data_IF_197496647391
#
_entry.id   IF_197496647391
#
_cell.length_a   1.000
_cell.length_b   1.000
_cell.length_c   1.000
_cell.angle_alpha   90.00
_cell.angle_beta   90.00
_cell.angle_gamma   90.00
#
_symmetry.space_group_name_H-M   'P 1'
#
loop_
_entity.id
_entity.type
_entity.pdbx_description
1 polymer ?
#
# COMPACT_ATOMS: atom_id res chain seq x y z
N UNK A 1 -20.22 -12.92 20.21
CA UNK A 1 -18.98 -12.61 19.80
C UNK A 1 -19.61 -13.61 18.65
N UNK A 2 -19.07 -12.51 17.29
CA UNK A 2 -19.44 -12.70 15.74
C UNK A 2 -18.42 -12.98 15.13
N UNK A 3 -17.39 -13.81 14.60
CA UNK A 3 -15.71 -13.98 13.41
C UNK A 3 -16.61 -14.52 11.83
N UNK A 4 -16.69 -13.35 11.14
CA UNK A 4 -16.97 -14.07 9.74
C UNK A 4 -16.05 -14.13 8.34
N UNK A 5 -16.21 -14.64 7.81
CA UNK A 5 -15.44 -15.29 6.39
C UNK A 5 -16.32 -15.88 5.42
N UNK A 6 -16.19 -15.78 3.98
CA UNK A 6 -17.20 -15.07 3.24
C UNK A 6 -17.51 -15.80 1.57
N UNK A 7 -18.80 -15.31 1.43
CA UNK A 7 -19.24 -15.36 -0.15
C UNK A 7 -19.66 -14.05 -0.80
N UNK A 8 -19.13 -14.26 -1.98
CA UNK A 8 -19.29 -12.89 -2.70
C UNK A 8 -20.47 -12.97 -3.87
N UNK A 9 -20.83 -11.99 -4.86
CA UNK A 9 -20.09 -10.40 -4.69
C UNK A 9 -20.99 -9.46 -5.30
N UNK A 10 -20.57 -7.92 -4.81
CA UNK A 10 -21.25 -6.75 -5.54
C UNK A 10 -20.11 -5.77 -5.37
N UNK A 11 -19.20 -5.18 -6.39
CA UNK A 11 -19.98 -4.23 -7.08
C UNK A 11 -20.17 -2.98 -6.54
N UNK A 12 -19.09 -1.93 -6.90
CA UNK A 12 -19.42 -0.28 -6.48
C UNK A 12 -19.31 0.38 -5.40
N UNK A 13 -19.14 1.99 -5.41
CA UNK A 13 -19.10 2.94 -4.62
C UNK A 13 -17.87 3.07 -3.77
N UNK A 14 -17.61 4.77 -3.91
CA UNK A 14 -16.34 5.64 -3.31
C UNK A 14 -16.98 6.79 -2.50
N UNK A 15 -16.55 6.66 -1.26
CA UNK A 15 -16.39 8.41 -0.73
C UNK A 15 -15.31 8.78 0.46
N UNK A 16 -14.98 9.51 0.77
CA UNK A 16 -14.47 10.14 1.50
C UNK A 16 -15.09 11.15 2.77
N UNK A 17 -15.13 11.17 3.72
CA UNK A 17 -15.35 12.13 4.50
C UNK A 17 -14.21 12.84 5.66
N UNK A 18 -14.21 13.95 5.57
CA UNK A 18 -13.26 15.10 6.57
C UNK A 18 -13.49 14.86 7.71
N UNK A 19 -12.18 15.28 8.27
CA UNK A 19 -11.73 15.59 10.14
C UNK A 19 -12.19 16.99 10.83
N UNK A 20 -12.82 16.80 12.27
CA UNK A 20 -12.62 17.55 12.81
C UNK A 20 -12.18 17.39 14.54
N UNK A 21 -12.11 18.02 15.46
CA UNK A 21 -11.26 18.38 16.24
C UNK A 21 -11.97 18.07 18.34
N UNK A 22 -10.72 17.95 18.65
CA UNK A 22 -10.29 18.07 20.49
C UNK A 22 -11.53 17.42 21.30
N UNK A 23 -10.45 17.26 22.75
CA UNK A 23 -10.39 16.56 23.92
C UNK A 23 -12.15 17.09 24.25
N UNK A 24 -12.39 16.11 25.57
CA UNK A 24 -11.50 16.59 26.87
C UNK A 24 -11.91 15.31 27.83
N UNK A 25 -12.14 15.08 29.19
CA UNK A 25 -11.48 13.67 30.18
C UNK A 25 -12.49 13.46 30.88
N UNK A 26 -12.96 12.28 31.28
CA UNK A 26 -13.79 12.18 32.59
C UNK A 26 -13.46 10.14 33.01
N UNK A 27 -13.90 9.80 33.71
CA UNK A 27 -13.91 8.00 34.06
C UNK A 27 -14.97 7.84 34.73
N UNK A 28 -14.75 6.52 34.28
CA UNK A 28 -16.18 5.19 35.05
C UNK A 28 -17.21 5.33 36.07
N UNK A 29 -18.10 4.50 35.70
CA UNK A 29 -18.18 3.12 35.97
C UNK A 29 -19.17 2.58 34.69
N UNK A 30 -19.64 1.52 35.64
CA UNK A 30 -20.44 0.21 34.56
C UNK A 30 -21.19 -0.10 36.17
N UNK A 31 -22.63 -0.60 35.43
CA UNK A 31 -23.30 -1.15 34.29
C UNK A 31 -24.41 -0.75 33.03
N UNK A 32 -25.35 -1.57 32.84
CA UNK A 32 -26.35 -1.54 32.00
C UNK A 32 -25.89 -0.28 30.99
N UNK A 33 -26.92 -1.10 29.55
CA UNK A 33 -27.91 -1.97 29.39
C UNK A 33 -29.19 -1.69 28.56
N UNK A 34 -29.85 -2.54 27.51
CA UNK A 34 -29.20 -4.03 27.09
C UNK A 34 -29.03 -4.57 25.70
N UNK A 35 -30.42 -5.17 25.58
CA UNK A 35 -30.99 -6.20 25.75
C UNK A 35 -30.53 -7.51 25.38
N UNK A 36 -30.92 -8.51 26.15
CA UNK A 36 -31.22 -10.17 25.65
C UNK A 36 -32.41 -10.19 24.78
N UNK A 37 -32.26 -10.75 23.08
CA UNK A 37 -33.06 -10.95 22.32
C UNK A 37 -34.44 -10.36 22.48
N UNK A 38 -34.75 -9.18 22.78
CA UNK A 38 -35.58 -8.05 22.80
C UNK A 38 -35.20 -6.80 21.74
N UNK A 39 -35.29 -7.35 20.70
CA UNK A 39 -34.16 -6.06 20.40
C UNK A 39 -34.71 -5.23 19.57
N UNK A 40 -34.24 -3.86 19.77
CA UNK A 40 -34.96 -2.65 19.36
C UNK A 40 -33.54 -2.06 18.84
N UNK A 41 -33.61 -2.14 17.53
CA UNK A 41 -32.01 -1.84 17.04
C UNK A 41 -32.00 -0.30 16.50
N UNK A 42 -32.30 0.76 17.40
CA UNK A 42 -32.19 2.04 17.33
C UNK A 42 -31.12 2.82 16.94
N UNK A 43 -30.02 2.56 17.40
CA UNK A 43 -28.17 2.23 17.06
C UNK A 43 -27.65 1.61 16.35
N UNK A 44 -27.88 0.58 16.09
CA UNK A 44 -27.01 -0.62 14.90
C UNK A 44 -27.50 0.61 13.60
N UNK A 45 -28.57 1.45 13.68
CA UNK A 45 -28.38 2.19 12.30
C UNK A 45 -27.56 3.22 12.07
N UNK A 46 -26.67 3.45 13.54
CA UNK A 46 -25.30 4.28 13.11
C UNK A 46 -24.19 3.35 13.13
N UNK A 47 -24.46 2.41 12.12
CA UNK A 47 -23.53 1.90 10.99
C UNK A 47 -23.14 2.81 10.25
N UNK A 48 -21.39 2.88 10.44
CA UNK A 48 -20.95 3.72 9.64
C UNK A 48 -21.21 5.42 9.33
N UNK A 49 -22.03 5.71 10.08
CA UNK A 49 -22.26 7.14 9.85
C UNK A 49 -22.39 7.88 11.21
N UNK A 50 -22.29 8.79 11.64
CA UNK A 50 -22.79 9.34 13.05
C UNK A 50 -23.90 10.14 13.25
N UNK A 51 -23.97 10.46 14.81
CA UNK A 51 -25.12 10.56 15.77
C UNK A 51 -26.42 9.66 15.77
N UNK A 52 -26.50 9.47 17.33
CA UNK A 52 -28.37 8.95 17.46
C UNK A 52 -28.40 7.70 18.64
N UNK A 53 -27.90 7.98 19.75
CA UNK A 53 -28.17 7.88 21.16
C UNK A 53 -27.60 7.33 22.21
N UNK A 54 -28.00 8.41 23.38
CA UNK A 54 -27.41 8.45 24.83
C UNK A 54 -27.72 7.51 26.28
N UNK A 55 -27.57 6.05 25.97
CA UNK A 55 -27.44 5.43 27.12
C UNK A 55 -26.86 3.93 27.30
N UNK A 56 -26.00 3.69 25.45
CA UNK A 56 -25.64 2.57 25.56
C UNK A 56 -24.13 2.78 25.33
N UNK A 57 -23.10 2.07 26.02
CA UNK A 57 -22.03 2.21 25.78
C UNK A 57 -21.37 1.09 26.29
N UNK A 58 -21.18 0.20 24.96
CA UNK A 58 -20.35 -1.43 25.57
C UNK A 58 -18.67 -0.98 25.21
N UNK A 59 -18.30 -2.14 26.24
CA UNK A 59 -16.67 -2.16 26.48
C UNK A 59 -16.31 -3.04 25.29
N UNK A 60 -16.99 -3.62 24.54
CA UNK A 60 -16.57 -4.14 23.63
C UNK A 60 -17.64 -4.75 22.35
N UNK A 61 -17.00 -5.45 21.42
CA UNK A 61 -17.87 -6.11 20.70
C UNK A 61 -16.89 -7.33 20.11
N UNK A 62 -17.59 -8.46 19.45
CA UNK A 62 -16.36 -10.07 19.48
C UNK A 62 -16.85 -10.54 18.65
N UNK A 63 -16.07 -12.01 18.14
CA UNK A 63 -16.21 -13.42 17.23
C UNK A 63 -16.17 -14.52 17.16
N UNK A 64 -16.90 -15.29 17.16
CA UNK A 64 -17.76 -16.86 16.28
C UNK A 64 -18.78 -16.02 14.52
N UNK A 65 -18.28 -17.55 14.44
CA UNK A 65 -19.04 -17.10 12.37
C UNK A 65 -20.57 -17.45 12.35
N UNK A 66 -20.70 -16.39 11.28
CA UNK A 66 -22.36 -17.31 10.57
C UNK A 66 -22.88 -18.70 10.85
N UNK A 67 -21.76 -19.47 10.24
CA UNK A 67 -21.57 -20.69 10.23
C UNK A 67 -21.63 -21.55 11.70
N UNK A 68 -21.33 -21.33 12.70
CA UNK A 68 -21.32 -21.62 14.04
C UNK A 68 -21.88 -20.57 14.84
N UNK A 69 -23.00 -19.82 14.14
CA UNK A 69 -23.91 -18.27 14.92
C UNK A 69 -24.67 -18.90 16.09
N UNK A 70 -25.57 -20.17 15.38
CA UNK A 70 -26.76 -20.49 16.13
C UNK A 70 -26.42 -21.47 17.25
N UNK A 71 -25.09 -22.02 17.05
CA UNK A 71 -24.80 -22.93 18.36
C UNK A 71 -24.17 -22.25 19.13
N UNK A 72 -23.28 -21.30 18.62
CA UNK A 72 -22.57 -20.67 19.78
C UNK A 72 -23.58 -19.27 20.61
N UNK A 73 -24.59 -19.04 19.68
CA UNK A 73 -25.17 -17.72 20.18
C UNK A 73 -25.98 -18.52 21.78
N UNK A 74 -26.67 -19.98 21.54
CA UNK A 74 -27.06 -20.25 22.31
C UNK A 74 -26.70 -21.09 23.76
N UNK A 75 -25.05 -21.31 23.48
CA UNK A 75 -24.44 -21.45 24.95
C UNK A 75 -23.89 -19.75 25.08
N UNK A 76 -23.58 -18.92 24.60
CA UNK A 76 -23.63 -17.52 25.15
C UNK A 76 -24.73 -17.14 26.21
N UNK A 77 -25.79 -17.54 25.72
CA UNK A 77 -26.83 -17.37 26.35
C UNK A 77 -27.34 -17.75 27.59
N UNK A 78 -27.12 -19.59 27.37
CA UNK A 78 -26.66 -20.51 28.83
C UNK A 78 -26.10 -19.94 29.68
N UNK A 79 -24.74 -18.98 28.99
CA UNK A 79 -23.73 -18.81 29.86
C UNK A 79 -23.98 -17.64 30.66
N UNK A 80 -25.29 -17.38 30.60
CA UNK A 80 -25.42 -15.51 31.02
C UNK A 80 -25.16 -14.45 30.15
N UNK A 81 -24.25 -14.50 29.10
CA UNK A 81 -23.78 -13.66 28.39
C UNK A 81 -24.94 -13.07 27.35
N UNK A 82 -24.77 -11.38 27.16
CA UNK A 82 -25.57 -10.29 26.19
C UNK A 82 -25.40 -10.88 25.28
N UNK A 83 -26.36 -11.27 24.52
CA UNK A 83 -26.47 -11.59 22.77
C UNK A 83 -27.41 -11.08 22.22
N UNK A 84 -27.50 -10.41 21.07
CA UNK A 84 -28.81 -10.03 20.12
C UNK A 84 -28.63 -11.30 18.71
N UNK A 85 -29.95 -10.85 18.22
CA UNK A 85 -29.95 -11.19 17.13
C UNK A 85 -29.80 -11.07 15.79
N UNK A 86 -29.12 -9.53 16.02
CA UNK A 86 -29.16 -8.55 14.72
C UNK A 86 -27.46 -9.63 14.40
N UNK A 87 -28.00 -9.53 12.45
CA UNK A 87 -26.90 -9.87 11.56
C UNK A 87 -26.79 -8.78 10.61
N UNK A 88 -25.18 -8.75 10.96
CA UNK A 88 -24.54 -7.55 9.87
C UNK A 88 -23.68 -7.35 8.71
N UNK A 89 -24.38 -7.31 7.31
CA UNK A 89 -23.17 -7.91 6.32
C UNK A 89 -21.68 -7.22 6.72
N UNK A 90 -20.88 -8.44 6.29
CA UNK A 90 -19.12 -7.56 5.89
C UNK A 90 -18.50 -7.60 4.88
N UNK A 91 -18.13 -6.29 4.60
CA UNK A 91 -17.48 -5.92 3.13
C UNK A 91 -15.99 -7.04 2.99
N UNK A 92 -15.95 -7.53 1.91
CA UNK A 92 -15.56 -8.90 1.65
C UNK A 92 -13.94 -8.67 0.81
N UNK A 93 -13.19 -7.32 1.47
CA UNK A 93 -11.82 -6.75 0.98
C UNK A 93 -10.94 -6.07 1.99
N UNK A 94 -9.65 -6.88 2.53
CA UNK A 94 -9.09 -6.12 2.41
C UNK A 94 -7.82 -6.67 3.97
N UNK A 95 -8.57 -6.62 4.94
CA UNK A 95 -8.09 -6.36 6.32
C UNK A 95 -8.02 -7.88 7.47
N UNK A 96 -8.63 -8.57 7.21
CA UNK A 96 -8.80 -10.26 7.73
C UNK A 96 -7.81 -10.15 8.86
N UNK A 97 -6.28 -10.17 8.34
CA UNK A 97 -4.79 -10.42 8.46
C UNK A 97 -4.63 -9.67 10.25
N UNK A 98 -4.81 -8.27 9.72
CA UNK A 98 -4.71 -7.20 10.96
C UNK A 98 -5.67 -7.64 12.09
N UNK A 99 -7.14 -7.72 11.57
CA UNK A 99 -8.28 -7.91 12.86
C UNK A 99 -7.88 -9.36 13.35
N UNK A 100 -7.01 -10.40 13.16
CA UNK A 100 -7.24 -11.93 13.89
C UNK A 100 -5.55 -11.15 14.39
N UNK A 101 -5.01 -10.31 14.46
CA UNK A 101 -3.10 -10.17 14.99
C UNK A 101 -3.91 -9.21 16.31
N UNK A 102 -4.89 -8.13 16.20
CA UNK A 102 -5.35 -7.63 17.10
C UNK A 102 -6.05 -8.05 18.20
N UNK A 103 -6.83 -9.22 17.63
CA UNK A 103 -7.66 -9.86 18.65
C UNK A 103 -6.86 -10.68 19.13
N UNK A 104 -5.59 -11.29 18.87
CA UNK A 104 -4.41 -12.16 19.45
C UNK A 104 -3.99 -11.64 20.95
N UNK A 105 -3.35 -10.40 20.84
CA UNK A 105 -2.75 -9.23 21.47
C UNK A 105 -3.45 -9.31 22.85
N UNK A 106 -5.00 -8.76 22.16
CA UNK A 106 -6.33 -8.44 23.37
C UNK A 106 -6.51 -9.82 24.08
N UNK A 107 -6.66 -11.11 23.65
CA UNK A 107 -6.38 -12.15 24.06
C UNK A 107 -5.51 -12.86 25.19
N UNK A 108 -4.16 -12.01 25.08
CA UNK A 108 -2.81 -12.06 25.96
C UNK A 108 -3.05 -11.19 26.75
N UNK A 109 -3.91 -10.19 27.12
CA UNK A 109 -3.98 -9.34 28.14
C UNK A 109 -3.72 -8.31 28.09
N UNK A 110 -2.34 -7.42 27.15
CA UNK A 110 -2.69 -6.26 26.71
C UNK A 110 -3.01 -5.73 26.24
N UNK A 111 -2.75 -4.19 27.81
CA UNK A 111 -4.19 -3.34 27.94
C UNK A 111 -3.73 -2.19 26.28
N UNK A 112 -4.51 -2.49 25.67
CA UNK A 112 -4.70 -1.31 24.54
C UNK A 112 -4.49 0.18 24.68
N UNK A 113 -3.56 0.66 24.10
CA UNK A 113 -3.36 2.05 24.49
C UNK A 113 -4.55 2.98 23.36
N UNK A 114 -5.39 4.44 23.35
CA UNK A 114 -5.93 4.62 22.47
C UNK A 114 -5.19 4.98 21.13
N UNK A 115 -5.60 4.10 20.19
CA UNK A 115 -4.89 4.22 18.56
C UNK A 115 -5.20 5.80 18.19
N UNK A 116 -4.95 6.73 18.13
CA UNK A 116 -4.32 8.23 17.70
C UNK A 116 -3.29 8.47 16.99
N UNK A 117 -2.76 7.39 16.28
CA UNK A 117 -1.71 7.47 15.15
C UNK A 117 -2.07 6.70 13.75
N UNK A 118 -1.35 6.82 12.78
CA UNK A 118 -1.31 6.14 11.79
C UNK A 118 -0.55 4.91 11.92
N UNK A 119 -0.87 3.74 10.72
CA UNK A 119 -0.38 2.71 10.54
C UNK A 119 1.09 2.12 10.79
N UNK A 120 2.29 2.25 11.92
CA UNK A 120 3.29 1.82 12.04
C UNK A 120 3.15 1.07 13.00
N UNK A 121 4.02 -0.26 13.12
CA UNK A 121 4.20 -1.14 14.61
C UNK A 121 3.04 -2.34 14.26
N UNK A 122 2.76 -2.96 13.50
CA UNK A 122 3.15 -4.35 13.55
C UNK A 122 4.19 -4.85 13.31
N UNK A 123 4.87 -5.57 13.53
CA UNK A 123 6.54 -6.34 13.10
C UNK A 123 6.04 -7.16 11.91
N UNK A 124 6.94 -6.81 10.53
CA UNK A 124 6.41 -7.89 9.76
C UNK A 124 7.91 -8.41 9.98
N UNK A 125 7.90 -8.90 10.42
CA UNK A 125 9.90 -9.59 11.13
C UNK A 125 10.20 -10.84 10.69
N UNK A 126 11.28 -10.66 9.93
CA UNK A 126 11.46 -11.94 9.68
C UNK A 126 12.35 -12.90 11.25
N UNK A 127 12.21 -13.80 11.11
CA UNK A 127 13.15 -14.55 12.13
C UNK A 127 14.89 -14.37 11.72
N UNK A 128 15.75 -14.23 12.68
CA UNK A 128 17.25 -14.68 12.33
C UNK A 128 17.69 -15.49 11.29
N UNK A 129 16.50 -17.33 11.21
CA UNK A 129 16.92 -17.98 10.31
C UNK A 129 16.68 -17.81 8.86
N UNK A 130 15.71 -16.87 8.36
CA UNK A 130 14.83 -16.49 7.63
C UNK A 130 15.88 -15.22 7.10
N UNK A 131 16.53 -14.09 7.82
CA UNK A 131 17.64 -13.28 7.66
C UNK A 131 18.79 -14.24 6.93
N UNK A 132 19.49 -14.88 7.78
CA UNK A 132 20.85 -15.79 7.31
C UNK A 132 20.30 -16.58 6.25
N UNK A 133 19.48 -17.19 5.68
CA UNK A 133 19.17 -17.85 4.64
C UNK A 133 18.97 -17.21 3.50
N UNK A 134 18.36 -15.85 4.05
CA UNK A 134 18.58 -14.67 2.72
C UNK A 134 19.73 -14.28 2.18
N UNK A 135 20.64 -14.12 3.24
CA UNK A 135 21.90 -13.24 3.44
C UNK A 135 22.80 -14.39 2.36
N UNK A 136 23.47 -16.10 2.87
CA UNK A 136 23.63 -16.67 2.42
C UNK A 136 23.38 -17.07 0.90
N UNK A 137 22.18 -16.72 0.51
CA UNK A 137 21.50 -16.92 -0.86
C UNK A 137 22.11 -15.60 -1.98
N UNK A 138 21.98 -14.29 -1.15
CA UNK A 138 22.37 -13.06 -1.68
C UNK A 138 24.34 -12.78 -1.50
N UNK A 139 24.35 -13.58 -1.49
CA UNK A 139 26.57 -13.58 -1.02
C UNK A 139 27.34 -13.18 -2.45
N UNK A 140 26.59 -14.26 -3.54
CA UNK A 140 26.56 -14.21 -4.71
C UNK A 140 26.35 -12.77 -5.72
N UNK A 141 25.84 -11.61 -4.97
CA UNK A 141 25.68 -10.44 -5.47
C UNK A 141 26.48 -9.31 -5.00
N UNK A 142 27.48 -9.94 -4.18
CA UNK A 142 28.81 -8.74 -3.50
C UNK A 142 29.42 -7.82 -4.64
N UNK A 143 29.57 -6.65 -4.38
CA UNK A 143 30.33 -5.71 -5.90
C UNK A 143 29.14 -5.04 -6.85
N UNK A 144 27.93 -6.04 -7.01
CA UNK A 144 26.88 -5.69 -7.88
C UNK A 144 26.67 -4.21 -7.85
N UNK A 145 27.41 -2.79 -8.78
CA UNK A 145 26.97 -1.65 -9.27
C UNK A 145 25.46 -1.44 -9.83
N UNK A 146 24.98 -0.01 -9.25
CA UNK A 146 23.52 -0.20 -9.53
C UNK A 146 23.18 0.97 -10.63
N UNK A 147 22.50 1.04 -11.43
CA UNK A 147 22.01 2.48 -12.62
C UNK A 147 21.78 3.27 -11.57
N UNK A 148 22.76 4.42 -12.06
CA UNK A 148 22.30 5.67 -11.24
C UNK A 148 21.26 6.48 -10.92
N UNK A 149 19.98 6.02 -11.87
CA UNK A 149 18.70 6.42 -11.57
C UNK A 149 18.22 7.58 -12.58
N UNK A 150 17.55 8.52 -12.32
CA UNK A 150 17.37 9.97 -12.84
C UNK A 150 17.63 11.07 -12.27
N UNK A 151 18.24 11.17 -10.96
CA UNK A 151 18.21 12.02 -9.87
C UNK A 151 18.43 13.51 -10.17
N UNK A 152 18.33 13.99 -11.12
CA UNK A 152 18.02 15.67 -11.61
C UNK A 152 16.70 15.20 -12.10
N UNK A 153 16.20 14.26 -13.23
CA UNK A 153 14.66 14.43 -13.56
C UNK A 153 13.34 14.14 -12.77
N UNK A 154 12.91 14.80 -12.26
CA UNK A 154 12.10 14.41 -11.41
C UNK A 154 10.44 13.45 -12.75
N UNK A 155 10.71 14.05 -13.54
CA UNK A 155 9.61 13.56 -14.99
C UNK A 155 10.07 12.02 -15.08
N UNK A 156 11.46 11.82 -15.32
CA UNK A 156 11.71 10.19 -15.81
C UNK A 156 11.79 9.48 -14.48
N UNK A 157 11.53 10.13 -12.83
CA UNK A 157 11.48 8.95 -12.22
C UNK A 157 10.31 8.65 -12.49
N UNK A 158 9.03 9.39 -12.04
CA UNK A 158 7.54 9.20 -12.40
C UNK A 158 6.86 7.92 -13.87
N UNK A 159 7.74 9.17 -14.82
CA UNK A 159 7.99 7.68 -16.29
C UNK A 159 8.28 6.51 -16.08
N UNK A 160 9.42 6.19 -15.77
CA UNK A 160 9.97 4.59 -15.98
C UNK A 160 9.25 4.76 -14.42
N UNK A 161 9.08 4.66 -13.77
CA UNK A 161 7.88 4.09 -12.08
C UNK A 161 6.77 3.27 -12.58
N UNK A 162 6.16 4.25 -12.93
CA UNK A 162 4.38 4.02 -13.31
C UNK A 162 4.85 2.72 -14.75
N UNK A 163 5.96 3.27 -15.36
CA UNK A 163 5.41 2.53 -16.87
C UNK A 163 6.03 0.67 -17.02
N UNK A 164 7.44 0.92 -15.62
CA UNK A 164 7.85 -0.40 -14.67
C UNK A 164 6.93 -1.47 -13.59
N UNK A 165 5.83 -1.37 -14.05
CA UNK A 165 4.63 -2.00 -13.28
C UNK A 165 4.22 -3.23 -15.06
N UNK A 166 4.26 -4.73 -14.37
CA UNK A 166 3.93 -5.49 -15.24
C UNK A 166 4.68 -6.08 -16.61
N UNK A 167 5.23 -4.99 -17.37
CA UNK A 167 5.56 -5.31 -18.48
C UNK A 167 6.84 -5.79 -18.47
N UNK A 168 7.91 -6.01 -19.75
CA UNK A 168 8.93 -6.02 -19.96
C UNK A 168 9.79 -4.49 -19.75
N UNK A 169 11.09 -4.52 -19.46
CA UNK A 169 11.58 -3.52 -19.36
C UNK A 169 12.31 -2.68 -20.18
N UNK A 170 12.42 -3.43 -21.46
CA UNK A 170 12.27 -2.77 -22.99
C UNK A 170 11.33 -2.18 -23.86
N UNK A 171 9.97 -2.37 -23.00
CA UNK A 171 9.02 -1.34 -23.25
C UNK A 171 9.21 -0.18 -22.50
N UNK A 172 9.93 0.31 -21.23
CA UNK A 172 10.34 1.23 -20.56
C UNK A 172 11.28 1.79 -21.38
N UNK A 173 12.92 1.67 -21.23
CA UNK A 173 13.34 2.02 -22.07
C UNK A 173 12.74 2.99 -23.36
N UNK A 174 11.79 2.15 -24.12
CA UNK A 174 11.34 2.53 -25.26
C UNK A 174 10.73 3.85 -24.92
N UNK A 175 9.70 3.93 -23.89
CA UNK A 175 9.17 5.51 -23.41
C UNK A 175 9.95 6.51 -23.27
N UNK A 176 10.88 5.87 -21.71
CA UNK A 176 11.66 7.39 -21.63
C UNK A 176 12.80 7.53 -23.01
N UNK A 177 12.86 6.77 -23.77
CA UNK A 177 13.82 7.32 -25.18
C UNK A 177 12.66 8.34 -25.85
N UNK A 178 11.18 7.78 -26.19
CA UNK A 178 10.69 8.87 -26.60
C UNK A 178 10.16 9.85 -25.63
N UNK A 179 10.34 10.14 -24.23
CA UNK A 179 10.13 11.22 -23.82
C UNK A 179 11.13 11.70 -23.82
N UNK A 180 12.37 11.62 -24.08
CA UNK A 180 13.42 12.40 -24.21
C UNK A 180 13.52 12.79 -25.56
N UNK A 181 13.35 12.28 -26.68
CA UNK A 181 13.15 12.87 -28.06
C UNK A 181 12.29 13.69 -27.95
N UNK A 182 11.39 13.56 -27.91
CA UNK A 182 9.84 14.70 -28.05
C UNK A 182 10.29 16.25 -26.92
N UNK A 183 11.09 16.37 -26.17
CA UNK A 183 11.57 17.03 -25.03
C UNK A 183 12.79 17.96 -25.88
N UNK A 184 13.39 17.08 -26.27
CA UNK A 184 14.55 17.76 -27.14
C UNK A 184 14.32 18.72 -28.41
N UNK A 185 13.54 17.89 -28.65
CA UNK A 185 12.21 18.35 -30.11
C UNK A 185 11.92 19.55 -29.82
N UNK A 186 11.95 20.07 -28.64
CA UNK A 186 11.02 21.31 -28.34
C UNK A 186 11.76 22.44 -27.23
N UNK A 187 13.44 21.86 -27.77
CA UNK A 187 14.88 22.55 -27.23
C UNK A 187 14.57 22.44 -25.51
N UNK A 188 13.91 21.24 -24.57
CA UNK A 188 14.08 21.28 -23.24
C UNK A 188 14.92 20.24 -22.73
N UNK A 189 15.64 20.14 -21.52
CA UNK A 189 16.61 19.12 -21.13
C UNK A 189 15.59 17.99 -20.47
N UNK A 190 15.15 16.82 -20.78
CA UNK A 190 14.97 15.76 -20.90
C UNK A 190 15.23 14.98 -19.17
N UNK A 191 16.99 15.85 -18.78
CA UNK A 191 17.35 15.12 -17.87
C UNK A 191 17.13 16.37 -16.97
N UNK A 192 16.90 17.09 -16.91
CA UNK A 192 16.59 18.17 -15.56
C UNK A 192 14.92 18.15 -15.49
N UNK A 193 14.51 17.94 -16.92
CA UNK A 193 12.50 17.89 -16.24
C UNK A 193 11.86 17.30 -15.21
N UNK A 194 11.24 18.47 -14.58
CA UNK A 194 10.19 18.16 -13.56
C UNK A 194 8.78 17.88 -13.55
N UNK A 195 7.67 18.23 -12.46
CA UNK A 195 6.49 18.05 -12.95
C UNK A 195 6.00 18.95 -13.73
N UNK A 196 6.35 19.98 -13.87
CA UNK A 196 5.80 21.30 -14.51
C UNK A 196 5.73 20.98 -16.37
N UNK A 197 7.01 20.47 -16.85
CA UNK A 197 7.86 20.34 -18.26
C UNK A 197 6.78 18.14 -18.68
N UNK A 198 6.87 17.91 -17.54
CA UNK A 198 6.35 16.80 -17.47
C UNK A 198 4.51 16.86 -18.14
N UNK A 199 3.77 17.37 -17.55
CA UNK A 199 2.67 18.01 -17.37
C UNK A 199 2.06 18.78 -18.83
N UNK A 200 3.26 19.67 -19.25
CA UNK A 200 3.14 20.19 -20.26
C UNK A 200 2.81 19.38 -21.71
N UNK A 201 3.57 18.12 -21.91
CA UNK A 201 3.95 17.03 -22.44
C UNK A 201 2.48 16.80 -22.92
N UNK A 202 1.80 16.24 -21.68
CA UNK A 202 0.21 15.65 -21.92
C UNK A 202 -0.50 16.62 -22.74
N UNK A 203 -0.37 17.99 -22.32
CA UNK A 203 -1.00 18.99 -22.92
C UNK A 203 -0.68 19.11 -24.90
N UNK A 204 0.82 19.46 -24.58
CA UNK A 204 1.32 18.83 -26.15
C UNK A 204 0.93 17.81 -26.94
N UNK A 205 0.41 17.00 -26.24
CA UNK A 205 -0.11 15.43 -27.18
C UNK A 205 -1.68 15.15 -26.70
N UNK A 206 -2.68 16.21 -26.31
CA UNK A 206 -3.94 16.10 -26.64
C UNK A 206 -4.50 15.01 -25.26
N UNK A 207 -4.00 15.05 -24.16
CA UNK A 207 -4.36 14.08 -22.65
C UNK A 207 -4.03 12.79 -23.10
N UNK A 208 -3.73 12.00 -21.94
CA UNK A 208 -3.78 10.86 -22.03
C UNK A 208 -3.17 9.64 -22.84
N UNK A 209 -4.35 9.45 -24.05
CA UNK A 209 -4.57 8.91 -24.91
C UNK A 209 -3.76 8.72 -26.32
N UNK A 210 -3.45 10.52 -26.73
CA UNK A 210 -2.74 10.80 -27.68
C UNK A 210 -0.63 10.74 -26.96
N UNK A 211 -0.75 11.00 -25.63
CA UNK A 211 0.65 10.83 -25.23
C UNK A 211 0.96 9.20 -24.76
N UNK A 212 -0.15 8.61 -24.87
CA UNK A 212 0.08 6.93 -24.94
C UNK A 212 0.13 6.09 -26.23
N UNK A 213 -0.20 7.15 -27.18
CA UNK A 213 0.29 6.92 -29.13
C UNK A 213 1.55 7.56 -29.30
N UNK A 214 1.96 8.62 -28.95
CA UNK A 214 3.30 9.60 -29.56
C UNK A 214 4.34 9.19 -28.71
N UNK A 215 4.31 9.20 -27.16
CA UNK A 215 5.43 8.69 -26.10
C UNK A 215 5.42 7.53 -25.61
N UNK A 216 4.21 7.21 -24.54
CA UNK A 216 3.65 6.29 -24.12
C UNK A 216 3.86 4.95 -24.74
N UNK A 217 2.47 4.20 -24.18
CA UNK A 217 2.04 2.98 -24.85
C UNK A 217 0.40 2.90 -24.18
N UNK A 218 0.09 2.16 -24.65
CA UNK A 218 -1.50 1.88 -24.58
C UNK A 218 -2.36 0.95 -23.77
N UNK A 219 -0.94 0.19 -22.81
CA UNK A 219 -1.11 -0.71 -21.42
C UNK A 219 -1.65 -0.03 -20.38
N UNK A 220 -2.19 -0.53 -19.68
CA UNK A 220 -2.74 -0.23 -18.23
C UNK A 220 -2.43 -0.65 -17.41
N UNK A 221 -2.61 0.08 -16.35
CA UNK A 221 -2.06 -0.24 -14.94
C UNK A 221 -2.98 -1.21 -14.13
N UNK A 222 -3.74 -1.92 -14.72
CA UNK A 222 -4.59 -3.16 -14.23
C UNK A 222 -5.11 -4.24 -15.90
N UNK A 223 -4.92 -5.23 -15.45
CA UNK A 223 -5.53 -6.21 -17.03
C UNK A 223 -6.81 -6.11 -16.53
N UNK A 224 -7.89 -5.86 -15.47
CA UNK A 224 -9.25 -5.59 -14.86
C UNK A 224 -9.23 -4.48 -14.18
N UNK A 225 -10.10 -3.54 -15.31
CA UNK A 225 -10.51 -2.15 -15.54
C UNK A 225 -9.04 -1.22 -14.69
N UNK A 226 -7.94 -1.07 -14.87
CA UNK A 226 -7.11 -0.35 -14.71
C UNK A 226 -7.01 0.51 -15.91
N UNK A 227 -7.03 1.95 -15.76
CA UNK A 227 -6.38 3.12 -16.21
C UNK A 227 -5.30 3.24 -17.60
N UNK A 228 -4.93 4.08 -17.91
CA UNK A 228 -3.75 3.71 -18.89
C UNK A 228 -2.84 4.47 -18.00
N UNK A 229 -1.67 3.92 -18.06
CA UNK A 229 -0.63 4.42 -17.81
C UNK A 229 0.01 5.81 -17.74
N UNK A 230 -0.32 5.78 -19.02
CA UNK A 230 -0.18 7.61 -19.25
C UNK A 230 -1.12 8.51 -18.60
N UNK A 231 -2.36 7.90 -18.35
CA UNK A 231 -3.46 8.68 -17.29
C UNK A 231 -2.72 8.55 -16.03
N UNK A 232 -2.01 7.74 -15.34
CA UNK A 232 -1.87 7.48 -14.20
C UNK A 232 -0.30 8.28 -13.95
N UNK A 233 0.23 8.32 -14.97
CA UNK A 233 1.52 9.47 -14.94
C UNK A 233 1.46 10.87 -14.96
N UNK A 234 0.12 11.35 -15.63
CA UNK A 234 -0.29 12.32 -15.70
C UNK A 234 -0.91 12.68 -14.37
N UNK A 235 -1.64 12.35 -13.97
CA UNK A 235 -2.20 12.29 -12.81
C UNK A 235 -0.76 12.02 -11.34
N UNK A 236 -0.38 11.50 -11.11
CA UNK A 236 0.65 11.22 -10.14
C UNK A 236 1.65 12.52 -10.27
N UNK A 237 2.07 12.97 -11.38
CA UNK A 237 2.44 14.12 -11.81
C UNK A 237 1.63 15.42 -10.82
N UNK A 238 0.82 15.64 -11.51
CA UNK A 238 -0.28 16.66 -10.95
C UNK A 238 -0.04 17.06 -9.26
N UNK A 239 -0.53 15.58 -8.73
CA UNK A 239 -0.86 15.09 -7.19
C UNK A 239 0.86 16.26 -6.69
N UNK A 240 2.14 15.58 -7.11
CA UNK A 240 3.36 16.16 -6.89
C UNK A 240 3.20 17.99 -6.83
N UNK A 241 2.92 18.16 -7.98
CA UNK A 241 2.80 19.21 -8.52
C UNK A 241 2.20 20.05 -7.71
N UNK A 242 0.44 19.88 -7.57
CA UNK A 242 -0.22 20.53 -6.54
C UNK A 242 0.31 20.07 -4.92
N UNK A 243 1.35 19.50 -5.03
CA UNK A 243 2.08 19.80 -3.76
C UNK A 243 3.22 20.36 -3.70
N UNK A 244 3.33 20.79 -4.77
CA UNK A 244 4.67 22.02 -4.83
C UNK A 244 6.39 21.30 -5.20
N UNK A 245 5.99 20.17 -5.25
CA UNK A 245 7.07 19.21 -5.56
C UNK A 245 7.13 18.39 -6.76
N UNK A 246 7.90 19.57 -7.42
CA UNK A 246 7.97 20.16 -8.71
C UNK A 246 9.43 19.84 -9.68
N UNK A 247 10.31 19.38 -8.72
CA UNK A 247 11.61 18.99 -9.14
C UNK A 247 12.32 17.47 -8.10
N UNK A 248 13.24 17.07 -8.65
CA UNK A 248 14.23 16.06 -8.46
C UNK A 248 14.82 16.49 -6.87
N UNK A 249 15.33 17.71 -6.33
CA UNK A 249 15.73 18.52 -5.43
C UNK A 249 14.50 18.33 -4.09
N UNK A 250 13.29 19.30 -4.65
CA UNK A 250 12.30 19.34 -3.79
C UNK A 250 11.83 18.38 -3.26
N UNK A 251 11.64 17.13 -4.30
CA UNK A 251 11.32 15.72 -3.31
C UNK A 251 12.34 14.78 -2.28
N UNK A 252 13.99 15.62 -2.37
CA UNK A 252 14.73 14.86 -1.77
C UNK A 252 14.86 15.86 -0.26
N UNK A 253 14.25 17.49 -0.42
CA UNK A 253 14.61 18.39 0.56
C UNK A 253 13.23 18.29 0.79
N UNK A 254 12.34 17.65 1.10
CA UNK A 254 10.81 17.61 1.27
C UNK A 254 11.33 16.39 2.67
N UNK A 255 10.62 16.73 4.10
CA UNK A 255 11.01 16.01 5.09
C UNK A 255 10.16 14.76 5.51
N UNK A 256 10.25 13.99 6.45
CA UNK A 256 9.67 12.74 6.48
C UNK A 256 8.65 12.94 6.28
N UNK A 257 7.67 13.65 7.10
CA UNK A 257 5.85 14.02 7.04
C UNK A 257 5.02 14.44 5.75
N UNK A 258 6.17 15.55 4.87
CA UNK A 258 5.91 15.59 3.77
C UNK A 258 5.96 14.60 2.55
N UNK A 259 6.81 13.71 2.60
CA UNK A 259 7.09 12.32 2.13
C UNK A 259 6.14 11.11 2.64
N UNK A 260 5.61 11.46 3.60
CA UNK A 260 4.92 10.30 3.81
C UNK A 260 3.11 11.18 3.51
N UNK A 261 2.76 12.48 3.32
CA UNK A 261 1.94 12.71 2.57
C UNK A 261 1.81 12.81 0.93
N UNK A 262 2.87 12.85 0.52
CA UNK A 262 2.87 12.91 -1.00
C UNK A 262 3.08 11.36 -1.35
N UNK A 263 3.74 9.68 -0.44
CA UNK A 263 3.16 9.05 -0.72
C UNK A 263 1.59 8.89 -0.35
N UNK A 264 1.15 9.25 0.58
CA UNK A 264 -0.68 8.74 0.52
C UNK A 264 -1.40 9.62 -0.77
N UNK A 265 -0.88 10.57 -0.78
CA UNK A 265 -1.48 11.40 -2.17
C UNK A 265 -1.29 10.92 -3.66
N UNK A 266 -0.12 10.13 -3.81
CA UNK A 266 0.26 8.86 -4.79
C UNK A 266 -0.29 7.70 -5.18
N UNK A 267 -0.25 7.49 -3.68
CA UNK A 267 -1.28 6.10 -3.37
C UNK A 267 -2.79 6.29 -3.75
N UNK A 268 -3.17 7.65 -3.68
CA UNK A 268 -4.98 7.74 -4.15
C UNK A 268 -5.17 8.11 -5.46
N UNK A 269 -3.65 7.63 -6.17
CA UNK A 269 -4.21 7.93 -8.14
C UNK A 269 -4.23 6.56 -8.81
N UNK A 270 -5.68 6.66 -9.41
CA UNK A 270 -5.72 5.26 -9.88
C UNK A 270 -5.11 4.65 -10.33
N UNK A 271 -4.84 3.31 -9.83
CA UNK A 271 -3.87 2.04 -10.37
C UNK A 271 -2.54 2.38 -9.32
N UNK A 272 -2.37 3.28 -8.38
CA UNK A 272 -0.94 3.54 -7.70
C UNK A 272 -1.25 2.92 -6.24
N UNK A 273 -2.26 2.12 -5.80
CA UNK A 273 -2.36 1.88 -4.55
C UNK A 273 -1.74 1.53 -3.76
N UNK A 274 -0.81 0.34 -4.14
CA UNK A 274 0.25 -0.61 -3.89
C UNK A 274 1.31 0.43 -3.63
N UNK A 275 2.16 1.38 -3.38
CA UNK A 275 3.11 2.15 -3.07
C UNK A 275 4.11 1.64 -3.79
N UNK A 276 4.06 0.49 -4.31
CA UNK A 276 5.30 -0.35 -4.98
C UNK A 276 5.89 0.81 -6.12
N UNK A 277 4.82 1.85 -7.06
CA UNK A 277 5.45 2.87 -8.06
C UNK A 277 6.30 3.97 -7.22
N UNK A 278 5.55 4.16 -6.22
CA UNK A 278 6.29 5.28 -5.40
C UNK A 278 7.87 4.97 -4.78
N UNK A 279 7.56 3.70 -4.20
CA UNK A 279 9.19 2.94 -3.64
C UNK A 279 10.22 3.23 -4.78
N UNK A 280 9.68 2.82 -6.07
CA UNK A 280 10.59 3.12 -6.94
C UNK A 280 10.88 3.98 -7.79
N UNK A 281 9.93 5.12 -7.72
CA UNK A 281 10.48 6.13 -7.72
C UNK A 281 11.34 7.22 -7.18
N UNK A 282 11.24 6.64 -5.32
CA UNK A 282 12.39 7.08 -4.90
C UNK A 282 13.89 6.42 -5.01
N UNK A 283 13.64 5.43 -5.40
CA UNK A 283 15.37 4.38 -5.75
C UNK A 283 15.78 4.98 -7.01
N UNK A 284 15.03 5.79 -8.28
CA UNK A 284 15.16 6.37 -9.37
C UNK A 284 15.82 7.38 -9.29
N UNK A 285 15.41 7.83 -7.98
CA UNK A 285 15.42 9.59 -7.73
C UNK A 285 16.98 9.32 -6.54
N UNK A 286 17.10 8.28 -6.78
CA UNK A 286 18.42 8.13 -5.34
C UNK A 286 18.70 7.67 -4.08
N UNK A 287 17.49 7.59 -3.48
CA UNK A 287 16.85 7.29 -2.14
C UNK A 287 16.84 5.76 -2.07
N UNK A 288 17.94 5.08 -1.00
CA UNK A 288 17.98 3.58 -0.94
C UNK A 288 16.55 3.32 -0.66
N UNK A 289 16.48 1.81 -1.34
CA UNK A 289 15.35 0.71 -0.96
C UNK A 289 15.49 -0.38 -1.63
N UNK A 290 13.75 -0.82 -1.71
CA UNK A 290 13.62 -1.66 -2.30
C UNK A 290 12.51 -1.91 -2.82
N UNK A 291 11.99 -2.52 -4.22
CA UNK A 291 10.93 -2.47 -4.92
C UNK A 291 9.95 -3.73 -4.07
N UNK A 292 9.59 -4.00 -3.42
CA UNK A 292 8.85 -5.60 -3.68
C UNK A 292 7.49 -5.71 -4.73
N UNK A 293 8.35 -6.31 -5.66
CA UNK A 293 7.19 -6.41 -6.60
C UNK A 293 7.49 -8.12 -6.84
N UNK A 294 7.04 -8.74 -7.97
CA UNK A 294 6.69 -10.25 -8.34
C UNK A 294 7.75 -10.76 -8.00
N UNK A 295 8.99 -10.39 -8.79
CA UNK A 295 10.23 -10.63 -8.89
C UNK A 295 10.95 -10.77 -7.44
N UNK A 296 10.94 -10.11 -6.98
CA UNK A 296 11.52 -9.77 -5.56
C UNK A 296 10.64 -11.01 -4.54
N UNK A 297 9.13 -10.51 -4.10
CA UNK A 297 8.60 -11.74 -3.69
C UNK A 297 9.06 -13.32 -3.52
N UNK A 298 9.35 -13.67 -5.44
CA UNK A 298 9.75 -14.81 -6.03
C UNK A 298 10.96 -15.06 -5.54
N UNK A 299 11.81 -14.12 -5.02
CA UNK A 299 13.04 -14.59 -5.01
C UNK A 299 13.17 -15.04 -3.51
N UNK A 300 12.34 -14.36 -2.40
CA UNK A 300 12.11 -14.29 -1.23
C UNK A 300 11.30 -15.65 -0.87
N UNK A 301 10.68 -15.86 -1.42
CA UNK A 301 9.89 -17.39 -1.64
C UNK A 301 10.64 -18.57 -2.20
N UNK A 302 11.65 -18.29 -3.01
CA UNK A 302 12.64 -19.13 -3.41
C UNK A 302 13.90 -19.66 -2.49
N UNK A 303 14.56 -18.24 -1.81
CA UNK A 303 15.15 -18.47 -0.54
C UNK A 303 15.22 -19.24 0.57
N UNK A 304 13.85 -18.44 0.92
CA UNK A 304 13.30 -19.22 2.42
C UNK A 304 12.88 -20.51 1.97
N UNK A 305 12.55 -21.37 0.50
CA UNK A 305 11.57 -22.38 0.46
C UNK A 305 10.14 -22.09 0.76
N UNK A 306 9.86 -21.00 0.79
CA UNK A 306 7.98 -21.19 0.95
C UNK A 306 6.93 -21.26 -0.43
N UNK A 307 5.60 -21.08 0.10
CA UNK A 307 5.08 -21.70 -0.65
C UNK A 307 5.01 -20.54 -1.88
N UNK A 308 4.39 -20.75 -3.21
CA UNK A 308 4.83 -19.82 -4.06
C UNK A 308 3.32 -19.08 -3.44
N UNK A 309 3.43 -17.51 -3.85
CA UNK A 309 2.29 -16.54 -3.61
C UNK A 309 1.89 -16.26 -1.71
N UNK A 310 2.84 -16.63 -1.21
CA UNK A 310 2.85 -16.42 0.36
C UNK A 310 3.24 -15.12 0.67
N UNK A 311 4.40 -14.64 0.06
CA UNK A 311 5.23 -13.65 0.63
C UNK A 311 4.32 -12.30 -0.07
N UNK A 312 3.98 -11.30 1.31
CA UNK A 312 3.56 -10.22 0.70
C UNK A 312 4.70 -9.25 0.68
N UNK A 313 4.23 -7.99 0.11
CA UNK A 313 5.41 -6.79 -0.17
C UNK A 313 6.02 -6.35 0.80
N UNK A 314 5.40 -6.12 1.87
CA UNK A 314 5.97 -5.46 3.17
C UNK A 314 7.04 -6.90 4.02
N UNK A 315 6.85 -7.59 3.68
CA UNK A 315 7.68 -8.46 4.51
C UNK A 315 8.92 -8.54 3.39
N UNK A 316 8.57 -8.75 2.31
CA UNK A 316 9.85 -8.78 0.63
C UNK A 316 10.56 -7.55 0.94
N UNK A 317 10.53 -6.44 1.12
CA UNK A 317 10.99 -5.35 1.98
C UNK A 317 11.46 -5.25 2.50
N UNK A 318 11.11 -5.67 3.65
CA UNK A 318 11.82 -5.84 5.26
C UNK A 318 13.09 -6.69 5.30
N UNK A 319 12.89 -7.66 4.83
CA UNK A 319 13.90 -8.59 4.82
C UNK A 319 15.07 -8.54 4.23
N UNK A 320 14.74 -7.81 2.60
CA UNK A 320 15.60 -7.59 1.85
C UNK A 320 16.42 -6.09 2.12
N UNK A 321 15.90 -5.45 3.11
CA UNK A 321 16.39 -4.22 3.40
C UNK A 321 17.62 -4.70 4.29
N UNK A 322 17.13 -5.60 5.62
CA UNK A 322 17.57 -6.69 6.85
C UNK A 322 19.20 -6.99 6.05
N UNK A 323 18.98 -8.07 4.74
CA UNK A 323 19.80 -8.69 4.09
C UNK A 323 21.24 -7.85 3.69
N UNK A 324 20.78 -6.40 3.35
CA UNK A 324 21.05 -5.67 2.47
C UNK A 324 22.19 -5.01 3.51
N UNK A 325 21.37 -4.71 4.41
CA UNK A 325 22.12 -3.98 5.98
C UNK A 325 23.02 -5.27 6.50
N UNK A 326 22.86 -6.24 6.94
CA UNK A 326 23.41 -7.45 7.22
C UNK A 326 25.11 -7.57 6.36
N UNK A 327 25.13 -7.58 5.19
CA UNK A 327 25.66 -7.61 3.95
C UNK A 327 26.75 -6.27 4.03
N UNK A 328 26.29 -5.05 4.42
CA UNK A 328 26.92 -3.76 4.14
C UNK A 328 27.23 -3.18 2.59
N UNK A 329 25.51 -4.15 2.15
CA UNK A 329 25.20 -3.32 0.65
C UNK A 329 24.49 -2.26 0.27
N UNK A 330 24.08 -2.21 -0.42
CA UNK A 330 23.08 -0.98 -0.78
C UNK A 330 21.67 -1.77 -0.97
N UNK A 331 20.21 -1.41 -0.67
CA UNK A 331 20.06 -2.15 -0.64
C UNK A 331 18.97 -1.92 -1.95
N UNK A 332 19.66 -0.79 -3.02
CA UNK A 332 19.03 -0.81 -4.37
C UNK A 332 19.80 -1.60 -5.03
N UNK A 333 21.02 -2.04 -4.43
CA UNK A 333 22.12 -2.92 -5.49
C UNK A 333 22.03 -4.36 -5.07
N UNK A 334 21.02 -4.40 -3.91
CA UNK A 334 20.38 -5.71 -3.58
C UNK A 334 19.20 -6.78 -4.45
N UNK A 335 18.39 -5.18 -4.82
CA UNK A 335 16.80 -5.33 -5.21
C UNK A 335 17.14 -5.56 -6.66
N UNK A 336 18.03 -4.68 -7.17
CA UNK A 336 18.81 -5.25 -9.36
C UNK A 336 19.63 -5.89 -9.38
N UNK A 337 20.14 -6.81 -8.15
CA UNK A 337 21.07 -7.76 -8.65
C UNK A 337 19.80 -8.92 -8.65
N UNK A 338 18.92 -9.04 -7.45
CA UNK A 338 18.34 -10.21 -7.42
C UNK A 338 16.85 -9.96 -8.74
N UNK A 339 16.85 -8.90 -8.79
CA UNK A 339 15.88 -8.46 -10.37
C UNK A 339 16.72 -9.02 -11.90
N UNK A 340 18.13 -8.83 -11.64
CA UNK A 340 18.97 -9.22 -12.79
C UNK A 340 19.14 -10.26 -12.97
N UNK A 341 18.91 -11.60 -11.63
CA UNK A 341 19.11 -12.79 -11.40
C UNK A 341 17.92 -13.20 -11.75
N UNK A 342 16.38 -12.84 -11.84
CA UNK A 342 15.23 -13.48 -11.63
C UNK A 342 14.82 -13.62 -12.98
N UNK A 343 15.19 -12.05 -13.72
CA UNK A 343 14.84 -11.74 -15.38
C UNK A 343 15.45 -12.92 -16.08
N UNK A 344 16.58 -13.53 -15.78
CA UNK A 344 17.31 -14.51 -16.57
C UNK A 344 16.91 -15.91 -16.00
N UNK A 345 15.88 -16.14 -15.20
CA UNK A 345 15.48 -17.19 -15.41
C UNK A 345 13.96 -17.88 -15.38
N UNK A 346 13.68 -17.73 -16.56
CA UNK A 346 12.94 -17.59 -17.21
C UNK A 346 11.65 -19.00 -17.63
#
# INVERSE_FOLDING_TARGET
>A
MLFINPTAPARYGSYRLRRRRRMRTAATPLPEGDPIDGSALGAILACTSGVGSSSWHPKGVIGIKTDVYDTAYLAQAAAGLRVSKARIPFSSSGRQTEFAAAFSRTLAGETACPVTGPCDAYAVSHTAAHLQALVDRCEKFRGVEVPMGYRKSLALCIVDSVQSTGVTYSSVEKVVARYRAHRLDRGGDPNTDGTVELLATFTETDGPDGWAEKIGTRNRTSTRGGVLKAEAIRDAAAVLDGMGITTAASLRDADAARRKEAESSWCAVTGQRSGITWRYLLMLDGVPGVKPDRMICRFVEDSLQLRRRSVGAEFAYAIVMGAAEEMGMSSTALDHAIWRFQRGRR
#
